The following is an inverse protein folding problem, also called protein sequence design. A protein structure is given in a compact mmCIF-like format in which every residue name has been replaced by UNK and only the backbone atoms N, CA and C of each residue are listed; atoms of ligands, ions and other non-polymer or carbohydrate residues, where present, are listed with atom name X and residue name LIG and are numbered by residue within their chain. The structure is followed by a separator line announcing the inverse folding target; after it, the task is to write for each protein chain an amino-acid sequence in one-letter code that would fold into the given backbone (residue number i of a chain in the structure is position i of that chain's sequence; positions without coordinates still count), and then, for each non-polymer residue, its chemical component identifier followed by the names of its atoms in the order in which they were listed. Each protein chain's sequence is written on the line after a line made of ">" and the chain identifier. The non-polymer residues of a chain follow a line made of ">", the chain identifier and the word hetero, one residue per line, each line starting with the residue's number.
data_IF_159734153200
#
_entry.id   IF_159734153200
#
_cell.length_a   1.000
_cell.length_b   1.000
_cell.length_c   1.000
_cell.angle_alpha   90.00
_cell.angle_beta   90.00
_cell.angle_gamma   90.00
#
_symmetry.space_group_name_H-M   'P 1'
#
loop_
_entity.id
_entity.type
_entity.pdbx_description
1 polymer ?
#
# COMPACT_ATOMS: atom_id res chain seq x y z
N UNK A 1 -1.97 14.96 29.96
CA UNK A 1 -2.84 15.21 28.89
C UNK A 1 -2.13 15.05 27.99
N UNK A 2 -3.08 13.58 27.13
CA UNK A 2 -2.82 13.37 25.95
C UNK A 2 -3.39 14.26 24.82
N UNK A 3 -2.82 14.80 24.28
CA UNK A 3 -2.71 15.55 23.11
C UNK A 3 -3.96 15.13 22.40
N UNK A 4 -5.05 15.02 21.82
CA UNK A 4 -5.62 13.72 21.49
C UNK A 4 -6.18 14.25 20.08
N UNK A 5 -5.08 13.97 19.28
CA UNK A 5 -5.06 14.00 17.73
C UNK A 5 -5.92 13.05 17.20
N UNK A 6 -7.18 13.31 16.56
CA UNK A 6 -8.48 12.71 15.83
C UNK A 6 -7.57 12.51 14.71
N UNK A 7 -7.95 10.94 14.39
CA UNK A 7 -7.65 10.52 13.07
C UNK A 7 -8.57 11.47 11.71
N UNK A 8 -8.05 12.14 11.05
CA UNK A 8 -7.91 12.95 9.44
C UNK A 8 -6.91 12.34 8.51
N UNK A 9 -7.89 12.94 7.20
CA UNK A 9 -6.78 12.74 5.81
C UNK A 9 -6.31 14.15 5.80
N UNK A 10 -5.01 14.26 5.65
CA UNK A 10 -3.80 15.32 5.20
C UNK A 10 -4.77 15.73 3.68
N UNK A 11 -5.40 17.03 3.95
CA UNK A 11 -6.29 17.33 2.53
C UNK A 11 -4.86 18.07 1.34
N UNK A 12 -2.96 17.98 1.98
CA UNK A 12 -1.80 18.59 1.15
C UNK A 12 -1.44 16.86 0.40
N UNK A 13 -1.46 15.94 1.14
CA UNK A 13 -1.19 14.92 0.81
C UNK A 13 -1.77 13.79 -0.04
N UNK A 14 -0.95 13.04 -1.15
CA UNK A 14 -1.32 12.29 -2.03
C UNK A 14 -0.79 11.33 -2.40
N UNK A 15 -0.56 10.69 -4.00
CA UNK A 15 0.49 10.02 -4.30
C UNK A 15 1.69 10.33 -4.09
N UNK A 16 2.14 11.16 -4.33
CA UNK A 16 3.40 11.84 -4.68
C UNK A 16 4.14 11.62 -2.91
N UNK A 17 3.44 12.04 -1.68
CA UNK A 17 4.12 12.20 -0.36
C UNK A 17 4.10 10.59 0.03
N UNK A 18 2.66 9.80 -0.32
CA UNK A 18 2.63 8.05 -0.04
C UNK A 18 3.77 7.57 -0.72
N UNK A 19 3.89 7.95 -1.89
CA UNK A 19 5.51 7.46 -3.11
C UNK A 19 6.83 7.51 -2.63
N UNK A 20 7.13 8.70 -1.65
CA UNK A 20 8.57 9.13 -1.40
C UNK A 20 8.29 8.77 0.01
N UNK A 21 7.49 8.72 1.08
CA UNK A 21 7.62 8.04 2.09
C UNK A 21 7.81 6.58 2.17
N UNK A 22 7.31 5.80 1.21
CA UNK A 22 7.19 4.19 0.74
C UNK A 22 8.63 4.19 0.00
N UNK A 23 9.28 4.83 -0.24
CA UNK A 23 10.81 4.94 -1.60
C UNK A 23 10.20 3.61 -2.66
N UNK A 24 8.32 4.20 -3.27
CA UNK A 24 8.10 2.87 -4.24
C UNK A 24 7.35 4.25 -5.21
N UNK A 25 8.59 4.13 -6.43
CA UNK A 25 8.01 4.82 -7.57
C UNK A 25 6.88 4.05 -8.25
N UNK A 26 5.95 4.87 -8.56
CA UNK A 26 5.05 4.16 -9.95
C UNK A 26 5.82 4.18 -11.29
N UNK A 27 5.31 3.14 -11.56
CA UNK A 27 6.45 2.27 -13.23
C UNK A 27 5.94 3.20 -14.16
N UNK A 28 6.57 3.74 -14.95
CA UNK A 28 6.54 4.79 -16.14
C UNK A 28 4.92 3.75 -17.21
N UNK A 29 4.27 4.52 -17.47
CA UNK A 29 3.00 4.37 -17.94
C UNK A 29 1.88 3.60 -17.11
N UNK A 30 2.33 3.35 -15.49
CA UNK A 30 1.20 3.36 -14.81
C UNK A 30 0.14 4.63 -14.49
N UNK A 31 -0.99 3.71 -14.84
CA UNK A 31 -1.98 4.43 -14.56
C UNK A 31 -3.03 4.86 -13.21
N UNK A 32 -3.93 5.60 -13.12
CA UNK A 32 -4.71 5.47 -12.29
C UNK A 32 -4.33 5.70 -10.64
N UNK A 33 -3.30 6.36 -11.07
CA UNK A 33 -2.07 6.30 -9.46
C UNK A 33 -2.87 7.40 -8.58
N UNK A 34 -3.36 6.76 -7.33
CA UNK A 34 -3.75 7.30 -6.29
C UNK A 34 -3.38 7.22 -5.10
N UNK A 35 -2.87 8.39 -4.00
CA UNK A 35 -2.95 8.35 -2.49
C UNK A 35 -2.99 9.05 -1.90
N UNK A 36 -2.95 8.88 -0.66
CA UNK A 36 -3.62 9.59 0.70
C UNK A 36 -2.68 9.57 1.82
N UNK A 37 -2.77 10.06 2.92
CA UNK A 37 -2.09 10.17 4.20
C UNK A 37 -3.08 10.57 4.90
N UNK A 38 -3.07 9.43 6.05
CA UNK A 38 -4.01 9.46 7.46
C UNK A 38 -2.81 9.62 8.31
N UNK A 39 -3.40 11.46 8.82
CA UNK A 39 -2.71 11.46 9.74
C UNK A 39 -3.20 11.14 11.26
N UNK A 40 -2.95 10.32 12.24
CA UNK A 40 -3.29 9.37 13.53
C UNK A 40 -2.75 10.02 14.35
N UNK A 41 -3.09 9.84 15.66
CA UNK A 41 -2.08 10.15 16.96
C UNK A 41 -1.49 8.97 17.16
N UNK A 42 -1.44 7.76 16.24
CA UNK A 42 0.17 6.80 17.00
C UNK A 42 0.85 6.73 15.68
N UNK A 43 0.33 6.50 14.91
CA UNK A 43 1.20 6.31 13.31
C UNK A 43 0.50 6.65 12.49
N UNK A 44 0.90 7.35 10.75
CA UNK A 44 0.34 8.26 10.27
C UNK A 44 0.24 7.14 9.17
N UNK A 45 -0.65 6.84 8.39
CA UNK A 45 -1.36 5.91 7.35
C UNK A 45 -0.85 6.30 6.39
N UNK A 46 -0.02 5.70 5.00
CA UNK A 46 0.67 5.89 3.50
C UNK A 46 -0.41 5.03 3.18
N UNK A 47 -1.13 5.85 1.60
CA UNK A 47 -1.79 4.81 0.95
C UNK A 47 -1.46 5.29 0.13
N UNK A 48 -0.97 3.78 -0.85
CA UNK A 48 -0.49 4.19 -2.47
C UNK A 48 -1.15 3.00 -3.36
N UNK A 49 -1.60 3.43 -4.47
CA UNK A 49 -2.30 2.05 -6.05
C UNK A 49 -2.56 3.17 -6.89
N UNK A 50 -2.06 2.22 -7.89
CA UNK A 50 -1.93 2.63 -9.48
C UNK A 50 -1.93 0.78 -9.98
N UNK A 51 -2.07 1.53 -11.24
CA UNK A 51 -2.81 0.54 -12.37
C UNK A 51 -1.11 0.14 -13.00
N UNK A 52 -0.53 -0.81 -13.38
CA UNK A 52 0.23 -1.36 -14.01
C UNK A 52 0.77 -2.48 -14.85
N UNK A 53 1.07 -3.11 -15.50
CA UNK A 53 1.70 -4.56 -15.68
C UNK A 53 1.94 -5.58 -14.66
N UNK A 54 1.37 -6.38 -15.00
CA UNK A 54 1.42 -8.37 -13.92
C UNK A 54 3.18 -8.14 -13.41
N UNK A 55 3.78 -8.00 -14.69
CA UNK A 55 5.05 -8.37 -14.68
C UNK A 55 5.74 -7.09 -13.75
N UNK A 56 5.43 -5.97 -13.62
CA UNK A 56 5.95 -4.60 -13.16
C UNK A 56 5.37 -4.90 -11.64
N UNK A 57 4.05 -5.06 -11.28
CA UNK A 57 3.53 -5.41 -10.13
C UNK A 57 4.25 -6.24 -8.85
N UNK A 58 4.61 -7.71 -10.22
CA UNK A 58 5.98 -8.32 -9.18
C UNK A 58 6.76 -7.96 -8.87
N UNK A 59 7.39 -7.06 -10.10
CA UNK A 59 8.88 -6.33 -9.21
C UNK A 59 9.25 -5.39 -8.13
N UNK A 60 7.43 -4.77 -8.27
CA UNK A 60 7.32 -4.03 -7.04
C UNK A 60 7.35 -4.83 -6.00
N UNK A 61 6.76 -5.83 -5.97
CA UNK A 61 6.26 -6.86 -4.47
C UNK A 61 7.80 -7.14 -4.02
N UNK A 62 9.03 -7.50 -5.37
CA UNK A 62 10.05 -7.94 -5.04
C UNK A 62 10.83 -7.59 -4.57
N UNK A 63 10.97 -6.54 -4.78
CA UNK A 63 11.76 -4.51 -4.37
C UNK A 63 11.29 -4.62 -3.07
N UNK A 64 10.34 -4.71 -2.56
CA UNK A 64 10.02 -4.40 -1.11
C UNK A 64 10.55 -5.80 -0.08
N UNK A 65 10.69 -6.72 -0.89
CA UNK A 65 11.18 -7.74 -0.02
C UNK A 65 10.46 -8.52 0.83
N UNK A 66 9.37 -9.27 0.92
CA UNK A 66 8.32 -9.45 1.45
C UNK A 66 9.27 -10.66 2.24
N UNK A 67 8.46 -10.78 3.58
CA UNK A 67 9.02 -12.09 4.39
C UNK A 67 8.77 -13.24 3.66
N UNK A 68 7.46 -13.42 3.63
CA UNK A 68 6.88 -13.89 2.65
C UNK A 68 6.63 -14.28 1.46
N UNK A 69 6.62 -14.93 0.15
CA UNK A 69 5.78 -14.66 -1.30
C UNK A 69 4.03 -14.20 -1.28
N UNK A 70 4.36 -13.41 -2.17
CA UNK A 70 2.93 -12.82 -2.10
C UNK A 70 2.03 -14.30 -2.40
N UNK A 71 0.56 -14.23 -1.50
CA UNK A 71 -0.11 -15.52 -1.21
C UNK A 71 -1.67 -14.96 -1.82
N UNK A 72 -2.48 -15.73 -2.29
CA UNK A 72 -4.07 -15.53 -1.79
C UNK A 72 -4.23 -15.57 -0.71
N UNK A 73 -4.72 -14.55 0.11
CA UNK A 73 -5.25 -14.65 1.52
C UNK A 73 -7.03 -15.34 1.59
N UNK A 74 -7.20 -15.76 2.43
CA UNK A 74 -8.38 -16.26 2.44
C UNK A 74 -8.98 -14.92 3.52
N UNK A 75 -10.24 -13.89 2.97
CA UNK A 75 -11.01 -13.04 3.08
C UNK A 75 -11.74 -13.80 4.77
N UNK A 76 -10.49 -14.19 5.60
CA UNK A 76 -10.78 -14.18 6.99
C UNK A 76 -11.14 -13.56 8.20
N UNK A 77 -10.50 -11.94 8.14
CA UNK A 77 -10.51 -10.68 8.56
C UNK A 77 -11.90 -9.62 8.09
N UNK A 78 -12.60 -8.84 8.46
CA UNK A 78 -13.48 -7.58 7.82
C UNK A 78 -11.71 -6.65 7.77
N UNK A 79 -12.03 -5.89 6.47
CA UNK A 79 -10.96 -4.93 6.78
C UNK A 79 -10.90 -3.76 7.59
N UNK A 80 -9.37 -3.56 7.78
CA UNK A 80 -9.13 -2.46 9.10
C UNK A 80 -8.96 -0.78 8.46
N UNK A 81 -10.97 -0.70 8.31
CA UNK A 81 -11.41 0.44 8.28
C UNK A 81 -11.92 0.61 6.48
N UNK A 82 -12.23 1.86 6.37
CA UNK A 82 -12.39 2.28 5.27
C UNK A 82 -11.48 2.83 4.29
N UNK A 83 -10.14 2.50 4.48
CA UNK A 83 -8.73 3.79 3.63
C UNK A 83 -8.77 3.58 2.28
N UNK A 84 -8.41 2.26 1.50
CA UNK A 84 -8.41 2.59 0.38
C UNK A 84 -9.85 2.91 -0.51
N UNK A 85 -10.92 2.73 0.05
CA UNK A 85 -12.68 3.53 -0.15
C UNK A 85 -12.23 4.59 -0.20
N UNK A 86 -11.77 5.69 1.05
CA UNK A 86 -11.17 7.08 0.42
C UNK A 86 -10.48 7.45 -1.00
N UNK A 87 -10.12 7.01 -1.40
CA UNK A 87 -9.64 7.02 -2.56
C UNK A 87 -10.24 6.64 -3.93
N UNK A 88 -11.67 6.36 -2.90
CA UNK A 88 -12.76 5.61 -4.32
C UNK A 88 -12.38 4.12 -4.75
N UNK A 89 -11.52 3.48 -4.21
CA UNK A 89 -11.40 1.86 -4.37
C UNK A 89 -11.82 0.89 -3.31
N UNK A 90 -12.01 0.12 -4.34
CA UNK A 90 -12.50 -1.08 -3.49
C UNK A 90 -10.96 -1.34 -2.09
N UNK A 91 -11.79 -2.11 -1.58
CA UNK A 91 -10.73 -2.58 -0.17
C UNK A 91 -9.87 -3.72 -0.73
N UNK A 92 -8.72 -3.98 -1.04
CA UNK A 92 -8.34 -5.25 -1.13
C UNK A 92 -8.46 -6.27 -0.92
N UNK A 93 -8.44 -6.63 0.38
CA UNK A 93 -8.71 -7.67 1.25
C UNK A 93 -10.37 -8.14 0.92
N UNK A 94 -11.01 -7.61 0.12
CA UNK A 94 -12.50 -7.66 -0.38
C UNK A 94 -12.17 -8.57 -1.54
N UNK A 95 -11.08 -7.97 -2.29
CA UNK A 95 -11.47 -8.65 -3.85
C UNK A 95 -10.90 -9.82 -3.90
N UNK A 96 -11.73 -11.05 -4.71
CA UNK A 96 -11.76 -12.20 -4.82
C UNK A 96 -10.28 -12.47 -5.71
N UNK A 97 -9.29 -13.29 -5.54
CA UNK A 97 -7.84 -13.43 -5.89
C UNK A 97 -6.84 -12.91 -5.74
N UNK A 98 -7.35 -11.08 -4.75
CA UNK A 98 -6.10 -10.56 -4.42
C UNK A 98 -5.23 -11.38 -3.51
N UNK A 99 -3.98 -10.93 -4.08
CA UNK A 99 -2.62 -11.83 -3.31
C UNK A 99 -2.11 -10.74 -2.45
N UNK A 100 -1.40 -11.05 -1.39
CA UNK A 100 -0.87 -10.26 -0.51
C UNK A 100 0.32 -10.68 0.05
N UNK A 101 1.27 -9.69 0.81
CA UNK A 101 2.62 -9.75 1.53
C UNK A 101 2.57 -8.83 2.47
N UNK A 102 3.20 -9.20 3.68
CA UNK A 102 3.68 -8.36 4.86
C UNK A 102 5.25 -8.12 4.15
N UNK A 103 5.53 -7.05 4.95
CA UNK A 103 6.76 -6.13 4.39
C UNK A 103 7.40 -5.69 5.74
N UNK A 104 8.38 -6.14 6.48
CA UNK A 104 9.27 -5.29 7.90
C UNK A 104 10.24 -5.10 6.65
N UNK A 105 10.64 -3.50 6.16
CA UNK A 105 11.84 -2.93 6.01
C UNK A 105 13.10 -2.75 7.12
N UNK A 106 13.25 -2.74 8.06
CA UNK A 106 13.92 -2.84 9.45
C UNK A 106 14.37 -4.34 9.53
N UNK A 107 13.71 -5.39 9.36
CA UNK A 107 13.92 -6.61 9.46
C UNK A 107 14.63 -7.30 8.56
N UNK A 108 15.20 -6.79 7.20
CA UNK A 108 15.04 -7.21 6.15
C UNK A 108 16.53 -6.44 6.16
N UNK A 109 16.45 -5.07 6.62
CA UNK A 109 17.76 -4.31 6.28
C UNK A 109 17.77 -3.38 5.43
N UNK A 110 16.28 -2.98 4.34
CA UNK A 110 16.28 -1.75 4.02
C UNK A 110 16.50 -0.21 4.24
N UNK A 111 17.58 -0.19 3.82
CA UNK A 111 18.24 0.86 4.51
C UNK A 111 17.50 2.18 3.93
N UNK A 112 16.90 2.11 2.89
CA UNK A 112 15.82 2.98 1.54
C UNK A 112 15.07 3.17 2.45
N UNK A 113 14.10 2.14 3.26
CA UNK A 113 13.16 2.65 3.66
C UNK A 113 12.81 2.16 5.46
N UNK A 114 14.31 2.92 5.92
CA UNK A 114 14.56 2.98 7.56
C UNK A 114 13.88 3.36 7.92
N UNK A 115 12.94 4.27 7.45
CA UNK A 115 11.35 4.93 8.34
C UNK A 115 10.75 4.34 8.42
N UNK A 116 10.00 3.93 7.47
CA UNK A 116 8.77 2.77 7.23
C UNK A 116 8.76 1.51 8.15
N UNK A 117 8.00 1.48 9.17
CA UNK A 117 7.80 0.36 10.24
C UNK A 117 7.37 -1.50 9.43
N UNK A 118 6.23 -0.84 8.88
CA UNK A 118 5.65 -2.06 7.90
C UNK A 118 5.24 -1.08 6.30
N UNK A 119 5.19 -2.56 5.66
CA UNK A 119 4.26 -2.27 4.40
C UNK A 119 3.12 -3.22 4.40
N UNK A 120 1.99 -3.48 3.83
CA UNK A 120 1.46 -4.25 3.45
C UNK A 120 1.03 -3.72 1.91
N UNK A 121 1.56 -4.95 1.03
CA UNK A 121 0.96 -5.07 -0.48
C UNK A 121 -0.09 -6.02 -1.23
N UNK A 122 -0.55 -5.45 -1.68
CA UNK A 122 -1.97 -6.07 -2.19
C UNK A 122 -1.67 -5.72 -3.94
N UNK A 123 -1.81 -7.18 -4.95
CA UNK A 123 -1.85 -7.16 -5.92
C UNK A 123 -3.34 -7.86 -6.87
N UNK A 124 -4.25 -7.18 -7.36
CA UNK A 124 -5.44 -7.83 -7.89
C UNK A 124 -5.18 -7.92 -9.41
N UNK A 125 -5.09 -8.76 -9.66
CA UNK A 125 -4.57 -9.26 -11.13
C UNK A 125 -6.26 -8.60 -12.10
N UNK A 126 -5.83 -7.85 -12.93
CA UNK A 126 -7.20 -7.32 -13.88
C UNK A 126 -6.80 -7.34 -15.05
N UNK A 127 -7.69 -7.14 -16.15
CA UNK A 127 -7.81 -7.77 -17.21
C UNK A 127 -6.74 -7.49 -18.65
N UNK A 128 -6.35 -8.81 -19.52
CA UNK A 128 -5.42 -7.74 -20.23
C UNK A 128 -3.83 -7.81 -19.99
N UNK A 129 -3.72 -8.68 -18.79
CA UNK A 129 -2.21 -8.80 -18.42
C UNK A 129 -1.57 -7.49 -17.18
N UNK A 130 -2.66 -6.58 -16.85
CA UNK A 130 -2.27 -5.53 -15.89
C UNK A 130 -2.62 -5.78 -14.71
N UNK A 131 -2.32 -5.61 -13.57
CA UNK A 131 -2.35 -5.31 -12.32
C UNK A 131 -2.82 -4.12 -11.44
N UNK A 132 -3.39 -3.70 -10.50
CA UNK A 132 -3.43 -3.06 -9.01
C UNK A 132 -2.43 -3.49 -8.14
N UNK A 133 -2.24 -2.61 -7.93
CA UNK A 133 -0.93 -2.52 -6.94
C UNK A 133 -1.81 -1.62 -5.75
N UNK A 134 -1.66 -2.24 -4.29
CA UNK A 134 -1.93 -1.25 -3.33
C UNK A 134 -1.18 -1.46 -2.03
N UNK A 135 -0.75 -0.07 -2.00
CA UNK A 135 0.03 -0.42 -1.02
C UNK A 135 -0.47 0.58 0.37
N UNK A 136 -0.31 -0.44 1.61
CA UNK A 136 -0.11 0.22 2.84
C UNK A 136 0.83 0.64 3.61
N UNK A 137 1.65 1.15 3.93
CA UNK A 137 2.35 1.75 5.44
C UNK A 137 2.20 2.37 6.53
N UNK A 138 3.31 2.45 7.03
CA UNK A 138 3.73 3.22 8.36
C UNK A 138 4.49 3.07 9.10
#
# INVERSE_FOLDING_TARGET
>A
MTDGRTSRWDENAGAPEASAFMHVTAPKGATEVKGAVQINPQEDIYLLSFVTSEKNAEGIAADLRPEEPLKVKKVDFAPDGQLFRHLGLAEPQTLKGARSAGVCPPCVKDDRRKKVQWIDIYVQTLKAGHARVYLKAF
#
